data_IF_592272728932
#
_entry.id   IF_592272728932
#
_cell.length_a   1.000
_cell.length_b   1.000
_cell.length_c   1.000
_cell.angle_alpha   90.00
_cell.angle_beta   90.00
_cell.angle_gamma   90.00
#
_symmetry.space_group_name_H-M   'P 1'
#
loop_
_entity.id
_entity.type
_entity.pdbx_description
1 polymer ?
#
# COMPACT_ATOMS: atom_id res chain seq x y z
N UNK A 1 -13.78 11.60 10.33
CA UNK A 1 -15.03 11.38 10.60
C UNK A 1 -15.96 10.45 9.32
N UNK A 2 -16.47 9.46 9.66
CA UNK A 2 -17.69 8.45 8.63
C UNK A 2 -18.42 9.38 8.94
N UNK A 3 -19.37 9.32 7.81
CA UNK A 3 -20.67 9.13 7.40
C UNK A 3 -21.18 8.31 6.89
N UNK A 4 -22.99 8.03 7.47
CA UNK A 4 -23.40 6.77 7.03
C UNK A 4 -24.55 7.65 6.64
N UNK A 5 -25.38 6.76 5.70
CA UNK A 5 -26.79 7.45 4.93
C UNK A 5 -26.57 7.04 3.26
N UNK A 6 -27.70 7.10 2.78
CA UNK A 6 -28.43 6.82 1.51
C UNK A 6 -27.42 7.93 0.18
N UNK A 7 -26.95 7.76 -1.11
CA UNK A 7 -26.35 8.44 -2.01
C UNK A 7 -27.24 9.63 -2.29
N UNK A 8 -28.73 9.20 -2.23
CA UNK A 8 -29.41 10.24 -3.18
C UNK A 8 -29.57 11.50 -2.41
N UNK A 9 -29.44 10.82 -0.86
CA UNK A 9 -29.67 12.04 -0.05
C UNK A 9 -28.17 12.74 0.91
N UNK A 10 -26.90 12.47 -0.14
CA UNK A 10 -26.51 12.67 0.13
C UNK A 10 -25.54 14.04 -0.28
N UNK A 11 -25.55 14.82 0.32
CA UNK A 11 -24.68 16.11 0.10
C UNK A 11 -23.55 16.52 -0.40
N UNK A 12 -22.70 16.69 -1.50
CA UNK A 12 -21.51 16.83 -2.48
C UNK A 12 -20.79 17.79 -1.33
N UNK A 13 -20.83 18.38 -0.80
CA UNK A 13 -20.11 18.88 0.72
C UNK A 13 -19.73 18.33 1.66
N UNK A 14 -20.69 17.37 2.21
CA UNK A 14 -20.32 15.97 3.27
C UNK A 14 -19.51 14.89 2.64
N UNK A 15 -20.13 14.46 1.41
CA UNK A 15 -19.47 13.28 0.58
C UNK A 15 -18.03 14.25 0.72
N UNK A 16 -17.76 15.06 0.46
CA UNK A 16 -16.25 15.49 0.09
C UNK A 16 -15.41 15.88 1.39
N UNK A 17 -16.26 15.79 2.36
CA UNK A 17 -15.48 16.28 4.12
C UNK A 17 -15.49 15.33 4.71
N UNK A 18 -15.92 13.71 4.48
CA UNK A 18 -16.21 13.23 5.52
C UNK A 18 -15.04 12.04 5.05
N UNK A 19 -14.06 11.48 5.92
CA UNK A 19 -13.12 10.47 5.66
C UNK A 19 -13.59 9.12 4.66
N UNK A 20 -14.81 8.56 4.72
CA UNK A 20 -15.77 7.86 3.70
C UNK A 20 -17.33 8.11 4.34
N UNK A 21 -17.81 7.49 3.46
CA UNK A 21 -19.37 7.58 3.83
C UNK A 21 -19.34 6.09 3.54
N UNK A 22 -20.60 5.31 4.58
CA UNK A 22 -21.04 3.81 4.82
C UNK A 22 -22.77 4.13 4.30
N UNK A 23 -23.02 2.87 3.38
CA UNK A 23 -23.97 2.53 2.91
C UNK A 23 -24.42 1.00 2.84
N UNK A 24 -25.53 1.10 3.18
CA UNK A 24 -26.05 -0.31 2.77
C UNK A 24 -26.65 -0.71 1.22
N UNK A 25 -26.53 0.37 0.54
CA UNK A 25 -26.99 0.54 -0.97
C UNK A 25 -25.53 0.24 -1.76
N UNK A 26 -26.32 -0.26 -3.46
CA UNK A 26 -24.89 -0.21 -4.37
C UNK A 26 -24.75 0.91 -4.58
N UNK A 27 -23.39 1.34 -4.13
CA UNK A 27 -23.27 2.90 -4.74
C UNK A 27 -21.75 2.90 -6.07
N UNK A 28 -21.68 3.87 -6.74
CA UNK A 28 -20.75 3.82 -8.15
C UNK A 28 -19.82 4.97 -7.83
N UNK A 29 -19.63 5.38 -6.06
CA UNK A 29 -18.87 6.89 -6.01
C UNK A 29 -18.08 6.51 -5.11
N UNK A 30 -16.57 6.92 -5.70
CA UNK A 30 -15.45 6.28 -4.43
C UNK A 30 -15.15 6.82 -3.44
N UNK A 31 -16.26 7.71 -2.85
CA UNK A 31 -16.58 8.05 -1.00
C UNK A 31 -17.29 7.93 -0.74
N UNK A 32 -18.25 6.81 -1.42
CA UNK A 32 -19.18 5.74 -0.82
C UNK A 32 -18.46 4.36 -0.35
N UNK A 33 -18.93 3.55 0.67
CA UNK A 33 -18.30 2.27 0.69
C UNK A 33 -19.47 1.86 1.37
N UNK A 34 -19.49 0.33 -0.08
CA UNK A 34 -21.18 -0.03 0.51
C UNK A 34 -20.89 -1.37 0.94
N UNK A 35 -21.25 -1.79 2.36
CA UNK A 35 -20.69 -2.44 3.67
C UNK A 35 -22.81 -3.22 3.62
N UNK A 36 -22.49 -4.68 4.48
CA UNK A 36 -23.56 -5.45 4.28
C UNK A 36 -24.58 -4.75 5.81
N UNK A 37 -23.95 -4.29 6.66
CA UNK A 37 -24.00 -3.71 7.47
C UNK A 37 -23.78 -2.80 8.29
N UNK A 38 -23.96 -1.57 8.46
CA UNK A 38 -23.44 -0.71 8.33
C UNK A 38 -23.29 -0.05 10.38
N UNK A 39 -24.47 -0.54 11.42
CA UNK A 39 -24.10 -0.88 12.43
C UNK A 39 -22.66 -1.55 13.06
N UNK A 40 -22.83 -2.82 12.22
CA UNK A 40 -20.95 -3.88 12.19
C UNK A 40 -19.99 -2.71 11.57
N UNK A 41 -20.25 -1.98 10.89
CA UNK A 41 -18.94 -1.56 10.55
C UNK A 41 -18.62 -0.87 10.99
N UNK A 42 -19.56 0.40 11.21
CA UNK A 42 -19.66 1.45 12.72
C UNK A 42 -18.78 0.94 13.94
N UNK A 43 -19.41 0.03 14.30
CA UNK A 43 -18.61 -1.25 15.76
C UNK A 43 -17.15 -1.07 15.29
N UNK A 44 -16.71 -2.11 14.28
CA UNK A 44 -15.83 -2.40 14.24
C UNK A 44 -14.47 -1.49 13.74
N UNK A 45 -14.97 -0.37 13.20
CA UNK A 45 -14.32 0.88 12.66
C UNK A 45 -14.03 1.79 14.00
N UNK A 46 -14.87 1.80 14.98
CA UNK A 46 -15.04 2.27 16.02
C UNK A 46 -14.13 1.47 17.46
N UNK A 47 -13.92 0.83 17.44
CA UNK A 47 -13.41 -0.52 18.21
C UNK A 47 -11.90 -0.48 17.66
N UNK A 48 -11.28 -0.37 16.64
CA UNK A 48 -9.95 -0.11 15.75
C UNK A 48 -9.43 1.39 15.48
N UNK A 49 -10.45 2.36 16.07
CA UNK A 49 -10.12 3.65 15.44
C UNK A 49 -9.80 4.38 17.87
N UNK A 50 -10.83 3.07 18.76
CA UNK A 50 -10.16 3.66 19.81
C UNK A 50 -9.09 2.80 20.37
N UNK A 51 -8.69 1.65 19.87
CA UNK A 51 -7.32 1.05 19.84
C UNK A 51 -6.00 1.55 19.47
N UNK A 52 -6.15 2.69 18.05
CA UNK A 52 -5.22 3.41 17.34
C UNK A 52 -5.53 4.43 17.09
N UNK A 53 -5.80 5.50 17.99
CA UNK A 53 -6.57 6.47 18.01
C UNK A 53 -5.36 8.04 17.26
N UNK A 54 -3.87 7.63 17.85
CA UNK A 54 -2.80 8.51 17.28
C UNK A 54 -2.57 8.52 15.65
N UNK A 55 -2.90 6.61 15.02
CA UNK A 55 -2.25 6.00 13.54
C UNK A 55 -3.77 6.26 12.96
N UNK A 56 -4.99 6.09 13.58
CA UNK A 56 -6.31 6.33 12.35
C UNK A 56 -6.39 8.37 12.31
N UNK A 57 -5.85 8.55 13.10
CA UNK A 57 -5.88 10.69 13.15
C UNK A 57 -5.15 10.88 11.92
N UNK A 58 -4.02 10.27 12.47
CA UNK A 58 -2.66 11.08 11.18
C UNK A 58 -2.92 10.03 10.05
N UNK A 59 -3.81 9.17 9.86
CA UNK A 59 -4.18 8.08 8.50
C UNK A 59 -4.76 9.27 7.77
N UNK A 60 -6.06 9.88 8.61
CA UNK A 60 -7.08 10.73 7.97
C UNK A 60 -5.98 12.00 7.61
N UNK A 61 -5.67 12.59 7.89
CA UNK A 61 -5.19 14.05 7.43
C UNK A 61 -3.98 13.41 6.83
N UNK A 62 -2.67 12.70 6.55
CA UNK A 62 -1.95 12.17 5.48
C UNK A 62 -2.50 12.75 4.27
N UNK A 63 -3.97 11.62 4.09
CA UNK A 63 -4.44 11.37 3.34
C UNK A 63 -5.12 12.13 2.22
N UNK A 64 -5.94 13.10 3.48
CA UNK A 64 -6.23 14.89 3.25
C UNK A 64 -5.02 15.56 2.28
N UNK A 65 -4.35 15.75 2.82
CA UNK A 65 -2.95 16.42 2.43
C UNK A 65 -2.01 15.79 1.02
N UNK A 66 -2.31 14.73 0.70
CA UNK A 66 -2.01 14.27 -0.38
C UNK A 66 -2.63 14.56 -1.70
N UNK A 67 -1.89 15.10 -2.46
CA UNK A 67 -2.24 15.73 -3.95
C UNK A 67 -2.32 14.37 -5.05
N UNK A 68 -3.03 13.79 -5.18
CA UNK A 68 -3.05 12.30 -6.02
C UNK A 68 -2.43 12.87 -7.81
N UNK A 69 -2.82 13.99 -7.66
CA UNK A 69 -2.53 14.61 -9.06
C UNK A 69 -1.00 15.18 -9.05
N UNK A 70 -0.33 15.84 -7.93
CA UNK A 70 0.95 15.92 -7.84
C UNK A 70 1.86 15.13 -7.57
N UNK A 71 3.56 15.67 -7.76
CA UNK A 71 4.65 14.92 -7.58
C UNK A 71 4.22 13.63 -6.41
N UNK A 72 4.67 12.38 -6.82
CA UNK A 72 4.80 11.52 -5.57
C UNK A 72 6.02 11.61 -4.75
N UNK A 73 7.31 12.81 -4.94
CA UNK A 73 7.88 12.58 -3.59
C UNK A 73 7.28 13.84 -2.90
N UNK A 74 6.53 14.37 -3.05
CA UNK A 74 5.90 15.37 -1.44
C UNK A 74 4.77 14.83 -0.92
N UNK A 75 4.29 13.72 -1.38
CA UNK A 75 3.30 12.78 -0.82
C UNK A 75 3.75 11.73 -0.18
N UNK A 76 5.14 11.35 -0.70
CA UNK A 76 6.22 9.93 -0.14
C UNK A 76 7.26 10.28 1.12
N UNK A 77 7.58 11.74 0.77
CA UNK A 77 7.86 12.58 1.97
C UNK A 77 7.01 12.87 3.23
N UNK A 78 5.37 13.55 2.86
CA UNK A 78 4.68 13.74 3.94
C UNK A 78 4.35 12.24 4.63
N UNK A 79 4.02 11.01 4.02
CA UNK A 79 3.75 9.83 4.62
C UNK A 79 5.01 9.29 5.25
N UNK A 80 6.24 9.75 4.66
CA UNK A 80 7.55 9.48 5.53
C UNK A 80 7.92 9.76 6.86
N UNK A 81 7.20 11.51 6.76
CA UNK A 81 7.09 11.87 8.33
C UNK A 81 6.43 11.41 8.81
N UNK A 82 5.55 11.48 8.52
CA UNK A 82 3.96 10.99 9.80
C UNK A 82 3.99 9.60 10.28
N UNK A 83 5.09 8.80 9.33
CA UNK A 83 5.29 7.38 10.08
C UNK A 83 6.46 7.03 10.90
N UNK A 84 7.44 8.10 10.25
CA UNK A 84 8.08 8.08 11.48
C UNK A 84 8.05 8.74 13.08
N UNK A 85 7.02 9.32 12.77
CA UNK A 85 6.06 10.00 13.95
C UNK A 85 5.67 8.67 14.47
N UNK A 86 4.98 8.23 14.06
CA UNK A 86 4.20 6.95 14.66
C UNK A 86 5.01 5.63 15.00
N UNK A 87 6.05 5.87 14.25
CA UNK A 87 7.12 4.92 14.93
C UNK A 87 7.83 5.21 16.19
N UNK A 88 7.74 6.96 16.64
CA UNK A 88 8.30 7.23 18.27
C UNK A 88 7.64 7.11 18.99
N UNK A 89 6.14 6.81 18.64
CA UNK A 89 5.04 7.19 19.30
C UNK A 89 4.67 5.75 20.11
N UNK A 90 3.45 5.75 21.16
CA UNK A 90 2.97 4.47 21.96
C UNK A 90 2.36 3.66 21.73
N UNK A 91 1.70 3.95 20.18
CA UNK A 91 0.75 2.65 19.46
C UNK A 91 1.73 1.36 18.86
N UNK A 92 2.75 2.31 18.64
CA UNK A 92 3.51 1.63 17.71
C UNK A 92 4.46 0.45 18.43
N UNK A 93 5.07 1.15 19.73
CA UNK A 93 6.20 0.86 20.76
C UNK A 93 5.33 -0.36 21.67
N UNK A 94 3.96 -0.05 21.94
CA UNK A 94 2.92 -1.26 22.01
C UNK A 94 2.67 -2.40 21.64
N UNK A 95 2.88 -2.37 19.90
CA UNK A 95 2.94 -3.46 19.53
C UNK A 95 4.05 -4.42 19.08
N UNK A 96 5.13 -3.27 19.76
CA UNK A 96 6.26 -4.11 19.66
C UNK A 96 6.62 -4.99 20.71
N UNK A 97 6.07 -4.30 21.80
CA UNK A 97 6.38 -4.88 23.22
C UNK A 97 5.02 -6.43 22.84
N UNK A 98 4.09 -6.80 22.31
CA UNK A 98 3.17 -7.46 22.11
C UNK A 98 3.88 -8.44 20.93
N UNK A 99 4.57 -7.79 19.96
CA UNK A 99 5.25 -9.03 19.02
C UNK A 99 6.22 -9.99 19.65
N UNK A 100 6.81 -9.46 20.52
CA UNK A 100 8.21 -9.83 20.96
C UNK A 100 9.18 -9.82 19.84
N UNK A 101 10.41 -10.95 20.65
CA UNK A 101 11.99 -10.69 19.38
C UNK A 101 11.46 -11.09 18.34
N UNK A 102 12.16 -10.30 17.39
CA UNK A 102 12.58 -10.97 16.47
C UNK A 102 13.54 -12.05 15.52
N UNK A 103 12.88 -12.61 14.48
CA UNK A 103 13.91 -13.21 13.91
C UNK A 103 13.99 -13.52 12.92
N UNK A 104 14.93 -13.19 12.26
CA UNK A 104 15.42 -12.58 10.73
C UNK A 104 16.45 -13.20 10.11
N UNK A 105 15.44 -13.69 9.55
CA UNK A 105 16.34 -15.62 8.19
C UNK A 105 17.04 -14.10 7.06
N UNK A 106 18.27 -15.01 7.20
CA UNK A 106 18.94 -14.90 6.17
C UNK A 106 17.94 -15.71 4.69
N UNK A 107 18.23 -14.44 4.23
CA UNK A 107 17.59 -15.34 2.51
C UNK A 107 18.05 -14.81 1.07
N UNK A 108 18.82 -15.77 0.73
CA UNK A 108 19.91 -15.02 -0.36
C UNK A 108 18.63 -14.92 -1.76
N UNK A 109 19.21 -13.99 -2.57
CA UNK A 109 18.13 -13.50 -3.61
C UNK A 109 16.90 -13.11 -3.38
N UNK A 110 16.63 -12.62 -2.40
CA UNK A 110 15.43 -12.03 -2.00
C UNK A 110 14.70 -11.15 -3.34
N UNK A 111 15.02 -10.77 -4.56
CA UNK A 111 14.38 -10.51 -5.45
C UNK A 111 15.11 -10.61 -7.07
N UNK A 112 14.43 -11.35 -7.83
CA UNK A 112 15.19 -11.70 -9.36
C UNK A 112 14.83 -11.19 -10.60
N UNK A 113 15.82 -10.97 -10.76
CA UNK A 113 15.49 -9.82 -12.51
C UNK A 113 16.22 -10.60 -13.90
N UNK A 114 15.07 -10.54 -14.56
CA UNK A 114 15.79 -11.70 -15.57
C UNK A 114 15.30 -10.73 -16.88
N UNK A 115 16.02 -10.46 -17.72
CA UNK A 115 15.96 -9.74 -19.55
C UNK A 115 15.73 -10.66 -20.21
N UNK A 116 14.40 -10.07 -21.09
CA UNK A 116 13.92 -11.39 -22.25
C UNK A 116 13.99 -10.20 -23.22
N UNK A 117 14.84 -10.13 -24.26
CA UNK A 117 14.69 -9.31 -24.99
C UNK A 117 14.80 -7.62 -24.58
N UNK A 118 13.73 -6.77 -25.15
CA UNK A 118 13.36 -5.39 -23.97
C UNK A 118 12.07 -5.38 -22.83
N UNK A 119 12.18 -6.61 -22.63
CA UNK A 119 11.15 -6.77 -21.17
C UNK A 119 12.28 -7.20 -19.95
N UNK A 120 11.95 -6.52 -19.05
CA UNK A 120 12.69 -6.64 -17.85
C UNK A 120 11.47 -7.91 -16.61
N UNK A 121 11.60 -8.69 -16.34
CA UNK A 121 10.79 -9.19 -15.13
C UNK A 121 11.98 -9.31 -14.07
N UNK A 122 10.93 -8.78 -12.77
CA UNK A 122 11.08 -8.12 -11.64
C UNK A 122 10.45 -9.68 -10.90
N UNK A 123 10.98 -10.23 -10.11
CA UNK A 123 10.18 -11.13 -9.13
C UNK A 123 10.75 -11.13 -8.06
N UNK A 124 10.07 -11.06 -6.93
CA UNK A 124 10.16 -11.11 -5.43
C UNK A 124 10.10 -12.59 -5.04
N UNK A 125 11.31 -13.03 -4.37
CA UNK A 125 11.84 -14.27 -4.31
C UNK A 125 12.17 -14.77 -3.01
N UNK A 126 10.79 -14.51 -2.00
CA UNK A 126 10.87 -15.53 -0.42
C UNK A 126 9.45 -16.17 -0.41
N UNK A 127 9.37 -17.03 -0.99
CA UNK A 127 8.10 -17.80 -1.05
C UNK A 127 7.86 -18.09 0.09
N UNK A 128 8.44 -18.49 0.43
CA UNK A 128 8.29 -19.11 2.05
C UNK A 128 7.77 -18.39 3.78
N UNK A 129 8.03 -16.85 3.15
CA UNK A 129 7.21 -16.08 3.83
C UNK A 129 6.54 -14.78 2.89
N UNK A 130 5.63 -15.26 1.96
CA UNK A 130 4.54 -14.91 1.40
C UNK A 130 5.60 -13.49 0.69
N UNK A 131 6.82 -13.34 0.57
CA UNK A 131 7.46 -12.02 -0.28
C UNK A 131 7.90 -11.44 0.68
N UNK A 132 7.83 -11.22 2.01
CA UNK A 132 7.34 -9.81 3.20
C UNK A 132 9.03 -9.50 2.65
N UNK A 133 8.61 -8.26 2.54
CA UNK A 133 9.49 -6.94 2.46
C UNK A 133 10.48 -6.30 3.18
N UNK A 134 11.93 -6.77 2.84
CA UNK A 134 12.76 -6.76 3.65
C UNK A 134 13.71 -5.98 3.34
N UNK A 135 14.74 -5.27 3.90
CA UNK A 135 15.59 -4.29 3.62
C UNK A 135 16.69 -4.68 2.38
N UNK A 136 17.08 -6.13 2.30
CA UNK A 136 17.51 -6.41 1.31
C UNK A 136 16.92 -6.70 -0.09
N UNK A 137 15.64 -7.26 0.07
CA UNK A 137 14.76 -7.09 -0.54
C UNK A 137 14.37 -5.49 -1.65
N UNK A 138 14.46 -4.40 -0.59
CA UNK A 138 14.58 -3.39 -1.19
C UNK A 138 15.72 -2.27 -1.98
N UNK A 139 16.82 -2.84 -1.58
CA UNK A 139 17.99 -2.90 -2.18
C UNK A 139 18.14 -3.59 -3.76
N UNK A 140 17.91 -5.03 -3.45
CA UNK A 140 17.95 -5.74 -4.86
C UNK A 140 16.86 -5.26 -5.44
N UNK A 141 15.78 -4.68 -5.32
CA UNK A 141 14.81 -4.08 -6.30
C UNK A 141 14.96 -2.85 -6.79
N UNK A 142 15.82 -1.90 -5.50
CA UNK A 142 16.19 -0.80 -6.30
C UNK A 142 17.10 -1.31 -8.03
N UNK A 143 18.18 -1.93 -7.39
CA UNK A 143 19.12 -2.26 -7.93
C UNK A 143 18.61 -3.21 -9.72
N UNK A 144 17.44 -4.10 -9.43
CA UNK A 144 16.97 -3.79 -11.06
C UNK A 144 15.82 -2.98 -11.66
N UNK A 145 15.25 -1.87 -11.08
CA UNK A 145 14.67 -1.06 -11.11
C UNK A 145 15.74 0.41 -11.84
N UNK A 146 17.01 0.34 -11.03
CA UNK A 146 17.71 1.36 -11.91
C UNK A 146 18.42 0.56 -13.01
N UNK A 147 18.10 -0.52 -13.44
CA UNK A 147 18.53 -1.36 -14.68
C UNK A 147 16.86 -0.53 -15.78
N UNK A 148 16.05 -0.57 -15.61
CA UNK A 148 15.25 -0.06 -16.41
C UNK A 148 15.20 1.74 -16.46
N UNK A 149 15.69 2.34 -15.42
CA UNK A 149 16.14 3.85 -15.15
C UNK A 149 17.12 4.25 -16.36
N UNK A 150 18.29 3.20 -16.62
CA UNK A 150 19.10 3.62 -17.31
C UNK A 150 19.15 3.16 -18.24
N UNK A 151 18.93 2.06 -18.80
CA UNK A 151 18.72 1.47 -20.04
C UNK A 151 17.54 1.64 -20.84
N UNK A 152 17.49 2.48 -21.92
CA UNK A 152 16.68 2.83 -22.60
C UNK A 152 15.91 1.68 -23.67
N UNK A 153 16.45 0.55 -24.03
CA UNK A 153 16.41 -0.30 -24.64
C UNK A 153 15.22 -1.44 -23.56
N UNK A 154 15.40 -1.10 -22.37
CA UNK A 154 14.15 -1.62 -21.72
C UNK A 154 12.82 -1.00 -22.00
N UNK A 155 11.73 -1.49 -23.21
CA UNK A 155 10.75 -1.25 -23.17
C UNK A 155 9.12 -1.32 -22.18
N UNK A 156 9.51 -2.80 -21.43
CA UNK A 156 8.43 -3.60 -20.83
C UNK A 156 9.05 -3.65 -19.14
N UNK A 157 8.42 -3.39 -18.41
CA UNK A 157 8.80 -3.73 -16.79
C UNK A 157 7.56 -4.72 -16.60
N UNK A 158 7.86 -5.85 -15.77
CA UNK A 158 6.64 -6.82 -15.37
C UNK A 158 7.53 -7.27 -13.75
N UNK A 159 6.82 -6.46 -12.87
CA UNK A 159 6.35 -6.77 -11.72
C UNK A 159 6.08 -7.97 -11.00
N UNK A 160 6.22 -8.86 -10.17
CA UNK A 160 5.54 -10.53 -10.23
C UNK A 160 6.53 -10.58 -8.60
N UNK A 161 5.60 -11.81 -8.33
CA UNK A 161 6.01 -12.44 -7.16
C UNK A 161 6.38 -14.04 -7.18
N UNK A 162 7.56 -14.62 -6.72
CA UNK A 162 7.18 -16.39 -6.58
C UNK A 162 6.70 -16.81 -5.90
N UNK A 163 6.03 -18.04 -5.87
CA UNK A 163 4.76 -18.86 -4.71
C UNK A 163 3.71 -18.53 -4.84
N UNK A 164 3.13 -18.66 -3.25
CA UNK A 164 1.73 -18.61 -3.39
C UNK A 164 1.30 -17.41 -3.34
N UNK A 165 2.01 -16.11 -2.98
CA UNK A 165 1.87 -14.54 -2.74
C UNK A 165 2.78 -13.63 -4.05
N UNK A 166 2.16 -12.51 -3.99
CA UNK A 166 2.90 -11.42 -4.63
C UNK A 166 3.93 -10.65 -3.70
N UNK A 167 3.02 -10.44 -2.69
CA UNK A 167 3.90 -9.47 -2.01
C UNK A 167 2.98 -9.56 -0.17
N UNK A 168 3.47 -10.16 0.91
CA UNK A 168 2.41 -9.95 2.06
C UNK A 168 2.87 -8.69 3.39
N UNK A 169 3.14 -7.52 2.61
CA UNK A 169 3.91 -6.25 3.13
C UNK A 169 5.67 -6.79 3.54
N UNK A 170 5.24 -5.45 4.44
CA UNK A 170 7.02 -5.63 4.83
C UNK A 170 7.28 -6.28 5.93
N UNK A 171 8.47 -6.77 5.79
CA UNK A 171 8.39 -7.64 7.05
C UNK A 171 8.83 -7.57 8.42
N UNK A 172 7.38 -7.90 9.27
CA UNK A 172 7.71 -7.79 10.92
C UNK A 172 8.63 -7.81 11.33
N UNK A 173 9.83 -9.10 11.01
CA UNK A 173 10.92 -8.93 12.08
C UNK A 173 11.89 -7.86 11.89
N UNK A 174 11.79 -6.75 10.54
CA UNK A 174 12.62 -6.20 10.85
C UNK A 174 12.05 -4.78 11.17
N UNK A 175 10.96 -4.81 11.71
CA UNK A 175 10.21 -3.37 12.40
C UNK A 175 10.75 -3.25 13.29
N UNK A 176 11.01 -1.93 14.30
CA UNK A 176 11.55 -1.41 15.05
C UNK A 176 13.29 -1.55 15.33
N UNK A 177 13.83 -2.18 13.84
CA UNK A 177 15.40 -2.69 14.42
C UNK A 177 15.87 -0.95 13.75
N UNK A 178 15.38 -0.08 13.26
CA UNK A 178 16.31 0.84 12.75
C UNK A 178 16.77 1.57 14.27
N UNK A 179 18.09 2.08 14.61
CA UNK A 179 18.66 3.18 15.46
C UNK A 179 17.53 4.31 16.12
N UNK A 180 17.22 4.70 15.06
CA UNK A 180 15.65 6.16 15.43
C UNK A 180 15.00 6.25 14.13
N UNK A 181 13.77 6.71 14.27
CA UNK A 181 12.81 7.11 13.43
C UNK A 181 13.02 8.05 12.00
N UNK A 182 14.20 8.94 12.60
CA UNK A 182 15.05 9.80 11.69
C UNK A 182 15.58 9.30 10.70
N UNK A 183 16.59 8.60 11.46
CA UNK A 183 17.38 7.48 9.89
C UNK A 183 16.74 6.64 9.63
N UNK A 184 15.26 5.74 9.99
CA UNK A 184 14.25 5.58 9.12
C UNK A 184 13.51 5.83 8.42
N UNK A 185 13.43 7.51 8.02
CA UNK A 185 12.92 8.08 7.57
C UNK A 185 13.69 8.69 6.17
N UNK A 186 15.11 8.87 6.42
CA UNK A 186 15.70 8.91 5.35
C UNK A 186 16.05 7.48 4.57
N UNK A 187 16.22 6.38 5.03
CA UNK A 187 16.22 5.58 4.34
C UNK A 187 14.88 5.27 3.50
N UNK A 188 13.94 5.56 3.94
CA UNK A 188 12.60 5.69 3.16
C UNK A 188 12.54 6.30 1.64
N UNK A 189 13.00 7.51 1.90
CA UNK A 189 13.10 8.40 1.03
C UNK A 189 14.42 8.68 0.17
N UNK A 190 15.47 8.53 0.80
CA UNK A 190 17.08 7.95 -0.21
C UNK A 190 16.82 7.10 -0.84
N UNK A 191 16.02 5.81 -0.48
CA UNK A 191 16.14 4.49 -0.76
C UNK A 191 14.74 4.03 -1.10
N UNK A 192 14.25 4.92 -2.18
CA UNK A 192 12.01 4.77 -2.00
C UNK A 192 12.12 3.55 -3.58
N UNK A 193 12.00 2.56 -3.16
CA UNK A 193 10.84 1.75 -3.88
C UNK A 193 9.79 2.53 -4.72
N UNK A 194 8.87 3.17 -4.39
CA UNK A 194 8.06 4.00 -4.32
C UNK A 194 8.29 4.89 -5.78
N UNK A 195 9.37 5.94 -5.56
CA UNK A 195 10.05 6.76 -6.60
C UNK A 195 10.23 6.07 -7.45
N UNK A 196 11.38 4.63 -7.68
CA UNK A 196 12.06 4.12 -8.46
C UNK A 196 10.91 3.84 -9.26
N UNK A 197 9.79 3.05 -9.02
CA UNK A 197 8.58 2.64 -9.87
C UNK A 197 7.61 3.67 -10.92
N UNK A 198 7.26 4.94 -9.42
CA UNK A 198 6.70 5.94 -10.46
C UNK A 198 7.56 7.03 -11.33
N UNK A 199 8.97 6.61 -11.41
CA UNK A 199 10.03 7.27 -12.40
C UNK A 199 9.68 5.85 -13.82
N UNK A 200 9.72 4.78 -13.00
CA UNK A 200 9.92 3.86 -14.47
C UNK A 200 8.48 4.27 -14.88
N UNK A 201 7.56 4.16 -14.41
CA UNK A 201 6.16 4.42 -14.81
C UNK A 201 5.57 5.39 -15.73
N UNK A 202 6.11 6.56 -15.21
CA UNK A 202 6.15 7.95 -15.81
C UNK A 202 6.51 7.56 -17.39
N UNK A 203 7.75 6.62 -17.55
CA UNK A 203 8.71 6.54 -18.48
C UNK A 203 7.69 5.41 -19.77
N UNK A 204 7.32 4.71 -19.05
CA UNK A 204 6.92 3.54 -19.78
C UNK A 204 5.51 3.17 -19.86
N UNK A 205 4.66 4.15 -19.38
CA UNK A 205 2.89 4.04 -18.82
C UNK A 205 2.77 3.00 -18.64
N UNK A 206 1.69 2.11 -19.24
CA UNK A 206 0.90 1.14 -18.87
C UNK A 206 2.05 -0.27 -18.87
N UNK A 207 2.98 -0.27 -19.67
CA UNK A 207 4.05 -1.51 -20.03
C UNK A 207 5.41 -1.51 -18.76
N UNK A 208 4.58 -0.40 -17.83
CA UNK A 208 5.53 -0.80 -16.14
C UNK A 208 4.09 -1.39 -16.26
N UNK A 209 4.27 -2.69 -15.47
CA UNK A 209 3.12 -3.48 -15.42
C UNK A 209 2.92 -4.07 -13.63
N UNK A 210 2.16 -4.90 -12.41
CA UNK A 210 2.09 -5.74 -11.83
C UNK A 210 1.39 -6.96 -12.34
N UNK A 211 1.95 -8.03 -12.09
CA UNK A 211 1.50 -9.30 -12.21
C UNK A 211 1.03 -9.87 -11.04
N UNK A 212 -0.04 -9.63 -10.43
CA UNK A 212 -0.49 -9.96 -8.65
C UNK A 212 -1.21 -11.30 -8.74
N UNK A 213 -1.01 -12.02 -7.49
CA UNK A 213 -1.68 -13.09 -7.10
C UNK A 213 -1.54 -13.10 -5.29
N UNK A 214 -2.47 -13.96 -5.31
CA UNK A 214 -2.80 -14.07 -3.58
C UNK A 214 -2.70 -13.13 -2.23
N UNK A 215 -1.73 -12.96 -1.63
CA UNK A 215 -1.37 -11.91 -1.01
C UNK A 215 -0.85 -10.25 -1.71
N UNK A 216 -1.64 -9.46 -1.56
CA UNK A 216 -1.00 -8.61 -2.52
C UNK A 216 -1.39 -7.13 -0.90
N UNK A 217 -0.70 -7.21 -0.05
CA UNK A 217 -0.92 -5.91 1.60
C UNK A 217 0.07 -5.46 1.67
N UNK A 218 0.04 -4.11 1.93
CA UNK A 218 0.94 -3.28 2.70
C UNK A 218 1.56 -2.91 1.65
N UNK A 219 3.06 -3.16 2.21
CA UNK A 219 3.99 -2.44 0.82
C UNK A 219 4.14 -3.09 -0.36
N UNK A 220 3.20 -4.19 -0.76
CA UNK A 220 3.08 -4.74 -1.72
C UNK A 220 2.13 -4.49 -2.28
N UNK A 221 1.23 -4.33 -1.94
CA UNK A 221 0.15 -3.46 -2.36
C UNK A 221 0.05 -2.10 -3.28
N UNK A 222 1.44 -1.05 -1.69
CA UNK A 222 1.45 -0.02 -2.47
C UNK A 222 2.42 0.01 -3.35
N UNK A 223 3.32 -0.84 -3.29
CA UNK A 223 4.32 -0.78 -4.78
C UNK A 223 3.71 -1.26 -5.78
N UNK A 224 3.06 -2.25 -6.20
CA UNK A 224 1.90 -2.63 -7.28
C UNK A 224 1.23 -1.06 -8.04
N UNK A 225 0.66 -0.29 -6.93
CA UNK A 225 0.11 0.65 -7.25
C UNK A 225 0.79 1.70 -7.85
N UNK A 226 1.83 1.64 -7.53
CA UNK A 226 2.74 2.45 -9.09
C UNK A 226 2.82 2.19 -9.79
N UNK A 227 2.86 1.10 -10.27
CA UNK A 227 3.07 0.51 -11.51
C UNK A 227 1.34 1.16 -12.89
N UNK A 228 1.98 1.00 -13.62
CA UNK A 228 1.39 1.69 -14.79
C UNK A 228 -0.17 0.98 -14.99
N UNK A 229 0.10 -0.46 -14.94
CA UNK A 229 -1.30 -1.12 -14.74
C UNK A 229 -0.68 -2.67 -13.60
N UNK A 230 -2.54 -2.79 -13.19
CA UNK A 230 -2.19 -4.37 -12.26
C UNK A 230 -2.99 -5.29 -12.70
N UNK A 231 -2.59 -6.25 -12.95
CA UNK A 231 -3.54 -7.55 -13.66
C UNK A 231 -3.44 -8.04 -12.37
N UNK A 232 -4.39 -8.86 -11.65
CA UNK A 232 -4.85 -9.65 -10.54
C UNK A 232 -5.29 -10.97 -11.03
N UNK A 233 -4.48 -12.02 -10.66
CA UNK A 233 -4.86 -13.13 -10.52
C UNK A 233 -6.07 -13.43 -9.96
N UNK A 234 -7.35 -14.19 -10.05
CA UNK A 234 -8.86 -14.41 -9.42
C UNK A 234 -8.16 -14.56 -7.59
N UNK A 235 -7.32 -15.19 -7.18
CA UNK A 235 -7.35 -15.60 -6.25
C UNK A 235 -6.53 -14.09 -5.28
N UNK A 236 -6.05 -13.08 -5.91
CA UNK A 236 -5.33 -11.98 -5.57
C UNK A 236 -6.39 -11.30 -4.13
N UNK A 237 -5.94 -10.80 -3.13
CA UNK A 237 -6.40 -10.35 -1.90
C UNK A 237 -5.50 -8.82 -2.02
N UNK A 238 -6.27 -7.83 -1.74
CA UNK A 238 -5.66 -6.62 -1.31
C UNK A 238 -5.86 -5.92 -0.15
N UNK A 239 -4.83 -5.84 0.38
CA UNK A 239 -5.28 -4.91 1.83
C UNK A 239 -4.21 -3.72 2.53
N UNK A 240 -4.48 -2.92 3.51
CA UNK A 240 -3.56 -2.01 4.06
C UNK A 240 -3.70 -2.17 5.22
N UNK A 241 -3.03 -3.26 6.04
CA UNK A 241 -3.26 -3.93 7.29
C UNK A 241 -2.42 -3.02 8.83
N UNK A 242 -2.12 -1.66 8.25
CA UNK A 242 -0.87 -0.70 8.82
C UNK A 242 -1.29 -0.42 10.09
N UNK A 243 -3.02 0.01 10.00
CA UNK A 243 -3.34 0.25 11.56
C UNK A 243 -3.29 -0.59 12.75
N UNK A 244 -3.17 -1.89 12.16
CA UNK A 244 -3.21 -2.91 13.17
C UNK A 244 -1.48 -3.26 14.27
N UNK A 245 -0.27 -2.76 13.45
CA UNK A 245 1.04 -1.90 14.00
C UNK A 245 0.95 -0.86 14.80
N UNK A 246 -0.02 -0.13 14.39
CA UNK A 246 0.08 1.62 15.42
C UNK A 246 0.68 2.97 14.35
N UNK A 247 0.38 2.38 13.00
CA UNK A 247 1.79 2.63 11.61
C UNK A 247 -0.08 3.09 10.72
N UNK A 248 0.35 3.41 9.88
CA UNK A 248 -0.12 4.10 8.01
C UNK A 248 0.97 3.48 7.16
N UNK A 249 0.47 3.28 5.71
CA UNK A 249 1.14 3.00 4.73
C UNK A 249 1.95 4.24 5.07
N UNK A 250 3.50 2.95 4.57
CA UNK A 250 4.92 3.40 4.22
C UNK A 250 6.08 3.16 3.26
N UNK A 251 5.63 2.63 2.74
CA UNK A 251 5.91 2.52 1.07
C UNK A 251 5.55 2.98 -0.09
N UNK A 252 5.12 4.01 0.07
CA UNK A 252 3.97 4.97 -1.05
C UNK A 252 3.00 4.73 -1.07
N UNK A 253 2.09 4.04 -0.26
CA UNK A 253 0.66 3.52 -0.13
C UNK A 253 -0.66 4.70 0.11
N UNK A 254 -0.61 5.88 0.87
CA UNK A 254 -1.09 6.75 0.59
C UNK A 254 -0.90 7.71 -0.76
N UNK A 255 0.16 7.44 -1.47
CA UNK A 255 0.68 8.08 -2.69
C UNK A 255 -0.44 7.48 -3.62
N UNK A 256 -0.17 6.02 -3.60
CA UNK A 256 -0.15 4.99 -5.50
C UNK A 256 -1.83 4.64 -4.55
N UNK A 257 -1.84 4.23 -3.66
CA UNK A 257 -3.77 3.51 -3.65
C UNK A 257 -4.46 4.58 -4.31
N UNK A 258 -4.15 5.85 -3.24
CA UNK A 258 -5.10 7.18 -2.91
C UNK A 258 -5.20 7.56 -5.14
N UNK A 259 -4.06 7.18 -5.92
CA UNK A 259 -4.27 7.78 -7.23
C UNK A 259 -5.12 6.94 -7.63
N UNK A 260 -5.44 5.68 -7.73
CA UNK A 260 -6.29 4.70 -8.42
C UNK A 260 -7.45 4.71 -7.65
N UNK A 261 -7.94 4.34 -6.19
CA UNK A 261 -9.13 4.33 -5.59
C UNK A 261 -9.68 5.90 -5.14
N UNK A 262 -8.96 6.95 -4.88
CA UNK A 262 -9.33 8.11 -4.03
C UNK A 262 -9.01 8.00 -2.57
N UNK A 263 -8.40 8.74 -1.49
CA UNK A 263 -8.72 8.77 -0.60
C UNK A 263 -9.45 8.57 0.58
N UNK A 264 -10.77 8.27 -0.17
CA UNK A 264 -11.93 7.67 0.39
C UNK A 264 -11.95 5.90 0.90
N UNK A 265 -11.50 5.29 -0.14
CA UNK A 265 -11.21 3.74 -0.70
C UNK A 265 -9.99 3.54 0.07
N UNK A 266 -9.01 4.43 0.33
CA UNK A 266 -7.75 3.92 0.90
C UNK A 266 -7.60 4.39 2.15
N UNK A 267 -8.58 4.78 2.65
CA UNK A 267 -8.85 5.17 4.47
C UNK A 267 -9.66 4.22 4.87
N UNK A 268 -10.66 3.79 4.57
CA UNK A 268 -11.27 2.61 4.63
C UNK A 268 -10.57 1.28 4.60
N UNK A 269 -9.99 1.01 3.66
CA UNK A 269 -8.85 -0.05 3.99
C UNK A 269 -7.60 -0.09 4.76
N UNK A 270 -7.19 1.04 5.32
CA UNK A 270 -6.17 1.44 6.10
C UNK A 270 -7.09 1.09 7.54
N UNK A 271 -8.15 2.00 7.68
CA UNK A 271 -9.31 1.98 9.09
C UNK A 271 -9.84 0.42 9.10
N UNK A 272 -10.45 0.14 8.25
CA UNK A 272 -11.05 -1.40 8.60
C UNK A 272 -10.23 -1.82 8.32
N UNK A 273 -9.05 -2.50 8.11
CA UNK A 273 -8.14 -3.22 7.92
C UNK A 273 -8.53 -4.50 6.95
N UNK A 274 -9.95 -4.16 6.53
CA UNK A 274 -10.55 -5.38 6.13
C UNK A 274 -9.63 -5.79 4.14
N UNK A 275 -10.00 -6.42 3.63
CA UNK A 275 -9.25 -7.04 2.41
C UNK A 275 -9.85 -6.89 1.47
N UNK A 276 -10.34 -6.43 0.12
CA UNK A 276 -10.81 -6.90 -0.57
C UNK A 276 -10.41 -7.82 -1.89
N UNK A 277 -11.49 -8.52 -2.68
CA UNK A 277 -11.05 -9.66 -3.69
C UNK A 277 -10.32 -9.09 -5.05
N UNK A 278 -10.00 -9.78 -5.65
CA UNK A 278 -9.76 -8.89 -7.55
C UNK A 278 -11.14 -8.85 -7.64
N UNK A 279 -12.19 -9.08 -7.96
CA UNK A 279 -13.44 -8.40 -8.10
C UNK A 279 -13.83 -7.46 -7.94
N UNK A 280 -13.56 -7.13 -6.68
CA UNK A 280 -13.89 -5.43 -5.77
C UNK A 280 -12.82 -4.70 -6.63
N UNK A 281 -11.53 -5.11 -6.47
CA UNK A 281 -10.41 -4.05 -6.55
C UNK A 281 -10.19 -3.83 -8.26
N UNK A 282 -11.06 -4.46 -9.06
CA UNK A 282 -11.61 -3.95 -10.79
C UNK A 282 -12.63 -3.09 -10.39
N UNK A 283 -13.66 -3.15 -9.80
CA UNK A 283 -14.70 -2.44 -9.78
C UNK A 283 -14.02 -1.16 -9.01
N UNK A 284 -13.13 -1.29 -8.00
CA UNK A 284 -13.08 -0.27 -7.35
C UNK A 284 -11.97 0.63 -8.72
N UNK A 285 -11.26 0.32 -9.15
CA UNK A 285 -10.42 0.66 -10.03
C UNK A 285 -8.64 0.09 -9.77
N UNK A 286 -8.75 -0.31 -8.57
CA UNK A 286 -7.55 -0.77 -7.66
C UNK A 286 -6.57 -0.99 -9.08
N UNK A 287 -7.39 -2.44 -9.46
CA UNK A 287 -6.66 -3.54 -10.60
C UNK A 287 -7.25 -2.90 -11.77
N UNK A 288 -6.40 -3.13 -13.00
CA UNK A 288 -6.65 -2.88 -14.45
C UNK A 288 -7.75 -3.98 -15.10
N UNK A 289 -7.53 -5.14 -14.51
CA UNK A 289 -7.83 -5.94 -15.40
C UNK A 289 -7.87 -7.83 -14.07
N UNK A 290 -8.36 -8.61 -15.00
CA UNK A 290 -8.28 -10.20 -14.03
C UNK A 290 -7.45 -10.29 -15.12
N UNK A 291 -6.28 -11.40 -14.39
CA UNK A 291 -5.75 -11.84 -15.32
C UNK A 291 -6.05 -13.85 -15.74
#
# INVERSE_FOLDING_TARGET
MVAVGSLADASEFWLQQATFTLTEDDADDRRVITVASIDAALSDLTARAERWPIAAATCDDVLRSVDPAGPALSGVVTESLAYSTLQAGPEFARWLADRGPAVMPDIADPVQAHRDGDTLRIAFNRPQRHNAFSTDARAALLEALAVAQLDSSVAEVVLTGNGPSFCSGGDLDEFGTFADPASAHLARTRYSPALALDAVTTRLGPACRAEVHGQVLGSGLEMAAFCGRIMAAPDSVFGLPELSLGLIPGAGGTVSVTRRIGRWRTAYLVLSGLSIDADTAVTWGLADAKS
#
